data_IF_014467062079
#
_entry.id   IF_014467062079
#
_cell.length_a   1.000
_cell.length_b   1.000
_cell.length_c   1.000
_cell.angle_alpha   90.00
_cell.angle_beta   90.00
_cell.angle_gamma   90.00
#
_symmetry.space_group_name_H-M   'P 1'
#
loop_
_entity.id
_entity.type
_entity.pdbx_description
1 polymer ?
#
# COMPACT_ATOMS: atom_id res chain seq x y z
N UNK A 1 -9.92 -22.73 -17.77
CA UNK A 1 -8.87 -22.16 -16.85
C UNK A 1 -7.23 -22.35 -17.48
N UNK A 2 -7.46 -23.44 -18.32
CA UNK A 2 -5.68 -23.83 -18.94
C UNK A 2 -5.84 -22.91 -19.75
N UNK A 3 -6.54 -22.24 -20.64
CA UNK A 3 -6.31 -21.28 -21.89
C UNK A 3 -6.06 -20.14 -21.05
N UNK A 4 -6.03 -19.41 -20.43
CA UNK A 4 -6.36 -18.14 -19.44
C UNK A 4 -4.68 -18.49 -18.98
N UNK A 5 -4.64 -19.53 -18.48
CA UNK A 5 -3.06 -19.83 -17.74
C UNK A 5 -2.20 -19.48 -18.82
N UNK A 6 -2.50 -20.17 -20.24
CA UNK A 6 -1.29 -20.19 -21.12
C UNK A 6 -1.29 -18.62 -21.64
N UNK A 7 -2.34 -18.10 -22.25
CA UNK A 7 -2.78 -16.91 -22.85
C UNK A 7 -1.67 -15.56 -21.60
N UNK A 8 -2.50 -15.79 -20.48
CA UNK A 8 -1.86 -14.38 -20.01
C UNK A 8 -0.45 -14.80 -18.86
N UNK A 9 0.25 -15.91 -19.24
CA UNK A 9 1.01 -16.27 -18.06
C UNK A 9 0.94 -16.33 -16.62
N UNK A 10 -0.66 -16.93 -16.72
CA UNK A 10 -0.75 -16.95 -14.81
C UNK A 10 0.36 -17.66 -14.01
N UNK A 11 0.59 -17.55 -12.96
CA UNK A 11 1.77 -18.37 -12.39
C UNK A 11 0.81 -18.23 -10.81
N UNK A 12 -0.39 -17.66 -10.07
CA UNK A 12 -1.14 -17.71 -9.03
C UNK A 12 -2.50 -17.84 -9.48
N UNK A 13 -3.25 -18.50 -8.58
CA UNK A 13 -4.79 -18.72 -8.62
C UNK A 13 -5.04 -18.08 -7.27
N UNK A 14 -6.12 -16.82 -6.87
CA UNK A 14 -6.36 -16.65 -5.75
C UNK A 14 -8.06 -17.10 -5.78
N UNK A 15 -8.28 -17.65 -4.68
CA UNK A 15 -9.31 -18.89 -4.47
C UNK A 15 -10.25 -18.15 -3.18
N UNK A 16 -11.31 -17.81 -3.57
CA UNK A 16 -11.84 -17.51 -1.97
C UNK A 16 -12.52 -18.01 -1.09
N UNK A 17 -12.27 -17.54 0.16
CA UNK A 17 -12.93 -18.61 1.68
C UNK A 17 -14.30 -18.94 1.29
N UNK A 18 -15.55 -18.64 0.99
CA UNK A 18 -16.79 -18.32 1.17
C UNK A 18 -17.08 -20.03 0.85
N UNK A 19 -18.36 -20.12 0.86
CA UNK A 19 -19.35 -21.59 0.93
C UNK A 19 -18.79 -22.51 0.01
N UNK A 20 -18.28 -21.96 -1.76
CA UNK A 20 -18.10 -23.03 -2.48
C UNK A 20 -16.49 -23.21 -2.41
N UNK A 21 -15.64 -23.23 -1.44
CA UNK A 21 -14.26 -22.93 -1.19
C UNK A 21 -13.70 -24.36 -1.60
N UNK A 22 -13.95 -25.07 -0.42
CA UNK A 22 -13.28 -26.87 -0.64
C UNK A 22 -13.70 -27.32 -2.56
N UNK A 23 -14.94 -26.87 -2.70
CA UNK A 23 -14.91 -27.37 -4.15
C UNK A 23 -14.50 -26.80 -5.46
N UNK A 24 -14.19 -25.54 -4.84
CA UNK A 24 -13.44 -24.68 -6.01
C UNK A 24 -12.15 -25.17 -6.24
N UNK A 25 -11.94 -25.53 -4.49
CA UNK A 25 -9.94 -25.68 -4.55
C UNK A 25 -9.32 -26.97 -5.42
N UNK A 26 -10.98 -28.30 -4.89
CA UNK A 26 -10.71 -29.60 -5.17
C UNK A 26 -10.19 -29.52 -6.90
N UNK A 27 -11.61 -28.40 -7.93
CA UNK A 27 -11.74 -28.32 -9.07
C UNK A 27 -10.09 -27.96 -9.52
N UNK A 28 -9.57 -27.10 -8.90
CA UNK A 28 -8.39 -26.52 -9.20
C UNK A 28 -6.81 -27.45 -8.83
N UNK A 29 -7.22 -28.03 -8.15
CA UNK A 29 -5.79 -29.07 -8.05
C UNK A 29 -6.06 -29.75 -8.66
N UNK A 30 -7.16 -30.82 -9.12
CA UNK A 30 -7.37 -31.52 -10.17
C UNK A 30 -6.76 -31.15 -11.69
N UNK A 31 -7.38 -29.77 -12.06
CA UNK A 31 -6.63 -28.83 -12.94
C UNK A 31 -5.29 -29.15 -13.20
N UNK A 32 -4.67 -28.07 -12.01
CA UNK A 32 -2.96 -28.31 -12.07
C UNK A 32 -2.59 -29.63 -12.07
N UNK A 33 -3.01 -30.74 -11.80
CA UNK A 33 -2.15 -31.96 -11.96
C UNK A 33 -2.50 -32.19 -13.53
N UNK A 34 -3.18 -31.89 -14.16
CA UNK A 34 -2.90 -31.76 -15.68
C UNK A 34 -2.28 -31.40 -16.44
N UNK A 35 -1.93 -29.89 -15.61
CA UNK A 35 -0.69 -29.53 -16.11
C UNK A 35 0.82 -28.98 -15.36
N UNK A 36 1.41 -30.36 -14.82
CA UNK A 36 2.35 -30.03 -13.88
C UNK A 36 3.79 -29.44 -14.16
N UNK A 37 3.88 -29.36 -16.03
CA UNK A 37 5.40 -28.55 -16.26
C UNK A 37 4.38 -27.07 -16.02
N UNK A 38 3.85 -26.74 -15.97
CA UNK A 38 3.35 -25.11 -15.39
C UNK A 38 3.44 -24.65 -14.07
N UNK A 39 4.58 -24.25 -13.71
CA UNK A 39 4.58 -24.21 -12.42
C UNK A 39 3.76 -22.87 -11.65
N UNK A 40 2.14 -22.96 -11.79
CA UNK A 40 1.27 -22.31 -10.99
C UNK A 40 0.82 -22.50 -9.79
N UNK A 41 0.53 -21.79 -8.84
CA UNK A 41 0.42 -22.44 -7.53
C UNK A 41 -1.19 -21.82 -7.52
N UNK A 42 -1.67 -22.21 -5.83
CA UNK A 42 -3.38 -21.13 -5.61
C UNK A 42 -3.01 -21.00 -4.15
N UNK A 43 -3.83 -19.86 -3.72
CA UNK A 43 -3.56 -19.16 -2.68
C UNK A 43 -5.86 -19.52 -2.17
N UNK A 44 -5.72 -19.58 -1.10
CA UNK A 44 -6.89 -19.10 -0.50
C UNK A 44 -7.18 -18.20 0.27
N UNK A 45 -7.62 -16.92 -0.26
CA UNK A 45 -7.78 -15.51 -0.18
C UNK A 45 -9.02 -15.56 0.67
N UNK A 46 -9.02 -14.37 1.91
CA UNK A 46 -10.08 -14.00 2.38
C UNK A 46 -11.34 -12.93 1.57
N UNK A 47 -12.51 -13.62 1.74
CA UNK A 47 -13.30 -13.12 0.40
C UNK A 47 -14.45 -11.82 1.45
N UNK A 48 -14.17 -11.53 2.82
CA UNK A 48 -14.89 -10.74 3.27
C UNK A 48 -15.54 -9.49 2.60
N UNK A 49 -16.18 -9.17 2.34
CA UNK A 49 -16.98 -8.34 2.11
C UNK A 49 -16.88 -8.43 0.25
N UNK A 50 -16.75 -8.57 -0.48
CA UNK A 50 -16.24 -8.21 -2.32
C UNK A 50 -17.66 -8.58 -2.79
N UNK A 51 -18.59 -8.88 -2.04
CA UNK A 51 -20.17 -8.98 -2.63
C UNK A 51 -20.32 -7.87 -2.76
N UNK A 52 -20.25 -7.16 -1.53
CA UNK A 52 -20.52 -5.38 -1.20
C UNK A 52 -19.75 -4.67 -2.01
N UNK A 53 -18.19 -4.52 -2.25
CA UNK A 53 -17.22 -3.94 -3.46
C UNK A 53 -18.26 -4.84 -4.52
N UNK A 54 -18.35 -5.63 -5.00
CA UNK A 54 -19.00 -5.84 -6.66
C UNK A 54 -20.26 -5.38 -6.68
N UNK A 55 -20.96 -5.19 -6.24
CA UNK A 55 -22.13 -4.56 -5.82
C UNK A 55 -21.87 -2.86 -6.31
N UNK A 56 -21.02 -2.17 -5.55
CA UNK A 56 -20.53 -0.78 -5.22
C UNK A 56 -20.59 -0.35 -6.94
N UNK A 57 -20.94 1.39 -6.53
CA UNK A 57 -20.94 1.77 -7.83
C UNK A 57 -19.73 2.49 -8.45
N UNK A 58 -18.50 1.56 -7.43
CA UNK A 58 -17.09 2.16 -7.45
C UNK A 58 -16.47 0.94 -8.70
N UNK A 59 -17.04 -0.31 -7.74
CA UNK A 59 -16.70 -1.72 -9.22
C UNK A 59 -17.58 -1.42 -10.17
N UNK A 60 -18.73 -0.98 -10.39
CA UNK A 60 -19.29 -0.57 -11.65
C UNK A 60 -18.56 0.56 -12.41
N UNK A 61 -18.13 1.30 -12.11
CA UNK A 61 -16.88 2.50 -12.58
C UNK A 61 -15.51 1.84 -13.03
N UNK A 62 -15.19 0.96 -12.17
CA UNK A 62 -13.86 0.48 -12.54
C UNK A 62 -13.64 -1.06 -13.11
N UNK A 63 -15.21 -1.13 -13.75
CA UNK A 63 -15.31 -2.99 -14.57
C UNK A 63 -17.08 -2.43 -14.78
N UNK A 64 -16.89 -1.75 -16.14
CA UNK A 64 -18.38 -1.57 -16.62
C UNK A 64 -18.73 -2.71 -17.26
N UNK A 65 -17.60 -3.39 -17.90
CA UNK A 65 -18.42 -4.89 -18.98
C UNK A 65 -17.99 -5.95 -17.93
N UNK A 66 -17.79 -5.83 -16.85
CA UNK A 66 -17.85 -7.17 -15.66
C UNK A 66 -19.23 -7.58 -14.78
N UNK A 67 -20.10 -8.42 -15.11
CA UNK A 67 -20.91 -8.92 -14.21
C UNK A 67 -20.20 -9.26 -12.25
N UNK A 68 -21.70 -8.68 -11.59
CA UNK A 68 -21.17 -8.92 -10.26
C UNK A 68 -19.89 -10.13 -9.45
N UNK A 69 -19.96 -11.10 -10.48
CA UNK A 69 -19.40 -12.10 -9.98
C UNK A 69 -17.73 -12.07 -10.96
N UNK A 70 -17.46 -11.27 -11.76
CA UNK A 70 -16.26 -11.51 -12.59
C UNK A 70 -15.47 -9.91 -11.46
N UNK A 71 -16.21 -8.68 -11.08
CA UNK A 71 -15.91 -7.95 -10.27
C UNK A 71 -15.77 -8.59 -8.86
N UNK A 72 -16.74 -9.37 -8.08
CA UNK A 72 -15.74 -9.70 -6.91
C UNK A 72 -14.83 -10.79 -7.30
N UNK A 73 -14.12 -11.67 -8.41
CA UNK A 73 -13.50 -12.35 -8.46
C UNK A 73 -11.87 -11.37 -8.87
N UNK A 74 -12.52 -10.47 -9.65
CA UNK A 74 -10.79 -9.46 -10.04
C UNK A 74 -10.79 -9.00 -8.07
N UNK A 75 -11.38 -7.99 -7.30
CA UNK A 75 -10.71 -8.14 -6.23
C UNK A 75 -10.34 -8.55 -5.56
N UNK A 76 -10.76 -10.15 -5.34
CA UNK A 76 -10.46 -11.36 -4.78
C UNK A 76 -8.76 -11.94 -5.10
N UNK A 77 -8.57 -11.64 -6.46
CA UNK A 77 -6.91 -11.50 -7.34
C UNK A 77 -6.20 -10.35 -6.78
N UNK A 78 -6.84 -9.10 -6.33
CA UNK A 78 -6.04 -8.28 -6.45
C UNK A 78 -5.71 -7.67 -5.14
N UNK A 79 -6.66 -8.66 -3.85
CA UNK A 79 -6.24 -8.55 -2.46
C UNK A 79 -4.66 -9.33 -2.08
N UNK A 80 -4.43 -10.24 -3.01
CA UNK A 80 -2.99 -11.02 -2.85
C UNK A 80 -1.95 -10.16 -3.32
N UNK A 81 -2.08 -9.26 -4.33
CA UNK A 81 -1.55 -8.17 -5.18
C UNK A 81 -1.17 -6.95 -4.08
N UNK A 82 -2.14 -6.58 -3.25
CA UNK A 82 -2.38 -5.39 -2.58
C UNK A 82 -3.61 -5.23 -2.14
N UNK A 83 -3.56 -6.06 -0.96
CA UNK A 83 -4.83 -6.46 0.16
C UNK A 83 -5.49 -5.04 0.69
N UNK A 84 -4.69 -3.90 1.08
CA UNK A 84 -4.66 -2.32 1.47
C UNK A 84 -5.35 -1.79 0.37
N UNK A 85 -5.04 -1.97 -1.15
CA UNK A 85 -5.87 -0.97 -1.96
C UNK A 85 -7.17 -1.96 -2.18
N UNK A 86 -7.14 -2.89 -1.53
CA UNK A 86 -8.89 -3.45 -2.66
C UNK A 86 -9.64 -3.16 -0.96
N UNK A 87 -8.84 -3.41 0.27
CA UNK A 87 -9.57 -3.63 1.48
C UNK A 87 -10.47 -1.89 2.01
N UNK A 88 -9.84 -1.05 1.53
CA UNK A 88 -10.15 0.36 1.81
C UNK A 88 -11.52 0.89 0.65
N UNK A 89 -11.68 -0.14 -0.32
CA UNK A 89 -13.26 0.36 -0.92
C UNK A 89 -14.32 -0.44 -0.55
N UNK A 90 -14.15 -1.11 0.81
CA UNK A 90 -15.31 -1.56 1.51
C UNK A 90 -15.74 -1.28 2.66
N UNK A 91 -16.61 -0.95 3.34
CA UNK A 91 -17.06 0.17 4.59
C UNK A 91 -16.81 -1.30 5.40
N UNK A 92 -15.67 -0.69 6.07
CA UNK A 92 -15.51 -1.41 7.32
C UNK A 92 -16.93 -2.12 8.15
N UNK A 93 -17.98 -1.68 8.47
CA UNK A 93 -18.95 -2.07 8.94
C UNK A 93 -19.63 -3.05 8.03
N UNK A 94 -19.27 -3.43 7.07
CA UNK A 94 -19.99 -4.34 5.98
C UNK A 94 -19.07 -5.83 6.58
N UNK A 95 -18.24 -6.11 6.60
CA UNK A 95 -17.35 -6.69 7.39
C UNK A 95 -17.37 -7.29 8.80
N UNK A 96 -18.28 -6.70 9.56
CA UNK A 96 -18.30 -6.73 10.89
C UNK A 96 -17.42 -6.40 11.52
N UNK A 97 -17.26 -5.90 12.59
CA UNK A 97 -16.76 -4.93 13.60
C UNK A 97 -17.00 -5.32 15.03
N UNK A 98 -18.06 -6.30 15.37
CA UNK A 98 -18.13 -6.55 16.57
C UNK A 98 -19.57 -6.90 16.88
N UNK A 99 -19.61 -7.43 17.51
CA UNK A 99 -21.15 -8.43 17.96
C UNK A 99 -22.36 -7.24 18.25
N UNK A 100 -22.15 -6.32 18.89
CA UNK A 100 -22.71 -5.06 19.60
C UNK A 100 -22.85 -3.67 18.50
N UNK A 101 -22.34 -3.99 17.04
CA UNK A 101 -22.30 -2.81 16.14
C UNK A 101 -23.42 -2.23 15.88
N UNK A 102 -24.74 -2.96 15.87
CA UNK A 102 -25.81 -2.38 15.81
C UNK A 102 -26.38 -1.31 16.71
N UNK A 103 -25.91 -1.60 17.72
CA UNK A 103 -26.11 -0.98 19.39
C UNK A 103 -25.67 0.27 19.30
N UNK A 104 -24.65 0.24 18.84
CA UNK A 104 -23.61 1.42 19.17
C UNK A 104 -24.45 2.43 18.11
N UNK A 105 -24.12 3.65 18.24
CA UNK A 105 -24.09 5.30 17.86
C UNK A 105 -23.16 5.35 16.41
N UNK A 106 -23.48 4.85 15.10
CA UNK A 106 -23.61 4.66 14.24
C UNK A 106 -22.45 5.46 13.63
N UNK A 107 -22.86 7.08 14.16
CA UNK A 107 -21.69 8.12 13.32
C UNK A 107 -20.81 7.97 14.01
N UNK A 108 -20.09 7.99 15.37
CA UNK A 108 -19.28 7.67 15.93
C UNK A 108 -18.66 6.16 15.69
N UNK A 109 -19.07 5.37 15.38
CA UNK A 109 -18.57 4.23 15.16
C UNK A 109 -18.24 4.93 13.52
N UNK A 110 -18.61 5.33 12.65
CA UNK A 110 -17.88 5.81 11.56
C UNK A 110 -17.09 6.26 11.40
N UNK A 111 -17.07 7.35 11.98
CA UNK A 111 -15.77 8.14 12.46
C UNK A 111 -14.61 7.33 12.96
N UNK A 112 -14.59 6.84 14.20
CA UNK A 112 -13.81 5.93 14.82
C UNK A 112 -13.41 4.77 13.71
N UNK A 113 -13.97 4.27 13.09
CA UNK A 113 -13.36 3.30 11.89
C UNK A 113 -12.46 3.81 10.74
N UNK A 114 -13.52 5.10 9.52
CA UNK A 114 -12.77 5.77 9.26
C UNK A 114 -11.19 6.40 9.69
N UNK A 115 -10.66 7.03 10.95
CA UNK A 115 -9.76 7.23 11.85
C UNK A 115 -8.61 5.81 12.03
N UNK A 116 -9.24 4.87 11.87
CA UNK A 116 -8.39 3.40 11.96
C UNK A 116 -8.28 3.24 10.66
N UNK A 117 -8.61 3.28 9.80
CA UNK A 117 -8.27 3.06 8.62
C UNK A 117 -7.52 4.38 8.18
N UNK A 118 -7.63 5.31 7.87
CA UNK A 118 -6.69 6.36 7.63
C UNK A 118 -5.48 5.99 8.47
N UNK A 119 -5.41 6.09 9.81
CA UNK A 119 -4.05 5.72 10.34
C UNK A 119 -3.60 4.66 9.94
N UNK A 120 -3.89 3.03 9.43
CA UNK A 120 -3.37 2.20 9.11
C UNK A 120 -2.89 2.46 7.47
N UNK A 121 -3.53 2.94 6.79
CA UNK A 121 -2.94 3.65 5.27
C UNK A 121 -1.82 4.42 5.63
N UNK A 122 -1.45 5.45 6.34
CA UNK A 122 -0.75 6.18 6.55
C UNK A 122 0.50 6.29 7.11
N UNK A 123 0.29 4.69 8.20
CA UNK A 123 1.24 3.90 8.87
C UNK A 123 2.22 3.02 7.77
N UNK A 124 1.07 2.38 7.10
CA UNK A 124 2.23 1.45 5.78
C UNK A 124 2.21 2.55 4.59
N UNK A 125 2.26 3.45 4.08
CA UNK A 125 1.92 4.67 3.40
C UNK A 125 1.55 3.63 1.91
N UNK A 126 1.70 4.53 0.98
CA UNK A 126 0.90 3.76 -0.42
C UNK A 126 2.31 4.19 -1.50
N UNK A 127 2.85 3.55 -2.43
CA UNK A 127 2.75 3.29 -3.61
C UNK A 127 2.49 4.36 -4.81
N UNK A 128 3.22 5.88 -5.28
CA UNK A 128 2.23 6.83 -5.87
C UNK A 128 2.14 6.73 -6.95
N UNK A 129 2.84 5.40 -7.85
CA UNK A 129 2.91 4.72 -9.09
C UNK A 129 1.68 3.90 -9.58
N UNK A 130 1.03 3.25 -8.34
CA UNK A 130 0.22 2.10 -8.37
C UNK A 130 -1.09 2.59 -7.41
N UNK A 131 -0.95 2.95 -6.70
CA UNK A 131 -2.12 3.25 -5.72
C UNK A 131 -2.94 3.78 -6.51
N UNK A 132 -4.69 3.75 -6.22
CA UNK A 132 -5.89 4.29 -6.71
C UNK A 132 -6.17 5.29 -5.93
N UNK A 133 -7.01 5.92 -6.76
CA UNK A 133 -7.58 7.22 -6.28
C UNK A 133 -8.44 7.28 -4.85
N UNK A 134 -8.86 5.90 -4.28
CA UNK A 134 -9.57 5.50 -3.67
C UNK A 134 -8.52 5.60 -2.05
N UNK A 135 -7.60 4.81 -2.94
CA UNK A 135 -6.59 4.73 -1.71
C UNK A 135 -5.93 5.65 -1.52
N UNK A 136 -5.74 6.67 -2.16
CA UNK A 136 -4.84 7.71 -1.66
C UNK A 136 -5.83 8.67 -0.75
N UNK A 137 -7.46 8.77 -1.04
CA UNK A 137 -8.03 9.64 -0.17
C UNK A 137 -7.92 9.51 1.50
N UNK A 138 -7.30 8.57 1.69
CA UNK A 138 -7.02 7.98 3.07
C UNK A 138 -5.54 8.63 3.10
N UNK A 139 -4.96 9.25 2.68
CA UNK A 139 -3.50 9.84 2.59
C UNK A 139 -3.88 10.94 3.02
N UNK A 140 -3.08 11.33 4.65
CA UNK A 140 -3.05 13.07 4.68
C UNK A 140 -3.07 14.07 4.16
N UNK A 141 -3.92 15.00 4.14
CA UNK A 141 -4.04 16.24 3.30
C UNK A 141 -4.26 15.99 1.92
N UNK A 142 -4.71 15.01 1.33
CA UNK A 142 -5.19 14.31 -0.05
C UNK A 142 -7.16 14.70 0.07
N UNK A 143 -7.54 15.09 -0.53
CA UNK A 143 -9.01 15.27 -0.50
C UNK A 143 -9.53 14.56 -2.18
N UNK A 144 -9.91 13.63 -2.24
CA UNK A 144 -10.70 13.19 -3.33
C UNK A 144 -10.41 13.60 -4.73
N UNK A 145 -10.53 14.66 -4.53
CA UNK A 145 -10.39 16.06 -6.01
C UNK A 145 -8.45 15.58 -5.93
N UNK A 146 -7.77 15.92 -5.25
CA UNK A 146 -6.42 15.85 -5.31
C UNK A 146 -5.97 14.47 -5.98
N UNK A 147 -6.57 13.33 -4.87
CA UNK A 147 -6.64 11.71 -4.96
C UNK A 147 -6.46 11.31 -6.77
N UNK A 148 -8.35 12.21 -7.66
CA UNK A 148 -8.02 11.64 -9.00
C UNK A 148 -7.20 12.73 -9.58
N UNK A 149 -6.72 13.66 -9.38
CA UNK A 149 -5.66 14.85 -9.90
C UNK A 149 -4.47 14.12 -10.17
N UNK A 150 -3.87 13.36 -9.29
CA UNK A 150 -2.57 12.46 -8.96
C UNK A 150 -2.91 10.95 -9.74
N UNK A 151 -3.79 10.80 -9.95
CA UNK A 151 -4.11 9.42 -10.84
C UNK A 151 -4.16 9.76 -12.58
N UNK A 152 -4.93 10.91 -12.98
CA UNK A 152 -4.33 11.70 -13.86
C UNK A 152 -3.32 12.35 -14.22
N UNK A 153 -2.72 12.67 -13.70
CA UNK A 153 -0.81 13.08 -13.53
C UNK A 153 -0.32 12.08 -13.88
N UNK A 154 -0.84 10.81 -13.30
CA UNK A 154 0.55 9.67 -13.74
C UNK A 154 0.21 9.28 -15.16
N UNK A 155 -1.24 9.17 -15.22
CA UNK A 155 -1.89 8.79 -16.96
C UNK A 155 -1.48 9.64 -17.91
N UNK A 156 -1.38 10.99 -17.90
CA UNK A 156 -0.86 11.68 -18.84
C UNK A 156 0.66 12.22 -19.07
N UNK A 157 1.23 11.88 -17.67
CA UNK A 157 2.57 12.00 -18.02
C UNK A 157 3.59 11.14 -17.54
N UNK A 158 3.06 9.94 -17.60
CA UNK A 158 3.74 9.23 -16.78
C UNK A 158 4.36 8.66 -15.67
N UNK A 159 4.58 7.79 -15.02
CA UNK A 159 5.04 7.36 -13.80
C UNK A 159 5.87 8.71 -13.16
N UNK A 160 5.68 8.92 -11.93
CA UNK A 160 6.67 9.66 -11.03
C UNK A 160 8.15 9.57 -10.62
N UNK A 161 8.70 9.70 -10.56
CA UNK A 161 10.52 9.83 -10.61
C UNK A 161 11.01 10.14 -9.16
N UNK A 162 9.87 11.35 -8.58
CA UNK A 162 10.16 12.25 -7.54
C UNK A 162 9.42 12.73 -6.81
N UNK A 163 9.15 12.76 -5.55
CA UNK A 163 7.76 13.02 -4.59
C UNK A 163 8.07 15.05 -4.74
N UNK A 164 8.74 15.56 -5.41
CA UNK A 164 8.76 16.78 -5.88
C UNK A 164 7.73 16.89 -6.90
N UNK A 165 7.64 16.10 -7.50
CA UNK A 165 6.64 15.93 -9.10
C UNK A 165 5.36 16.38 -8.61
N UNK A 166 4.65 15.69 -7.34
CA UNK A 166 3.67 16.12 -6.64
C UNK A 166 3.15 17.58 -6.68
N UNK A 167 4.47 18.76 -6.79
CA UNK A 167 3.57 20.12 -6.62
C UNK A 167 3.43 20.60 -7.92
N UNK A 168 3.58 19.56 -9.18
CA UNK A 168 2.67 20.04 -10.36
C UNK A 168 1.42 18.98 -10.51
N UNK A 169 1.18 18.43 -9.14
CA UNK A 169 -0.62 18.12 -9.47
C UNK A 169 -1.79 19.22 -9.23
N UNK A 170 -2.59 19.22 -9.82
CA UNK A 170 -3.35 19.96 -9.84
C UNK A 170 -4.36 20.26 -8.68
N UNK A 171 -4.50 21.36 -8.14
CA UNK A 171 -4.91 21.56 -6.52
C UNK A 171 -4.39 21.05 -5.19
N UNK A 172 -2.88 20.43 -5.83
CA UNK A 172 -1.90 20.24 -4.73
C UNK A 172 -0.69 21.11 -4.38
N UNK A 173 -1.35 21.97 -3.33
CA UNK A 173 -0.43 22.78 -2.85
C UNK A 173 0.83 22.31 -2.22
N UNK A 174 1.97 23.29 -1.70
CA UNK A 174 2.61 23.52 -0.40
C UNK A 174 2.52 22.52 0.61
N UNK A 175 1.36 22.92 1.28
CA UNK A 175 0.91 22.81 2.27
C UNK A 175 0.29 21.54 2.63
N UNK A 176 -0.43 21.29 1.25
CA UNK A 176 -0.65 19.46 1.07
C UNK A 176 0.70 18.35 0.81
N UNK A 177 1.38 19.16 0.04
CA UNK A 177 2.85 18.55 0.13
C UNK A 177 3.60 17.82 1.23
N UNK A 178 3.76 19.30 2.19
CA UNK A 178 4.50 18.86 3.34
C UNK A 178 3.01 17.91 4.10
N UNK A 179 1.87 17.80 4.09
CA UNK A 179 1.16 16.70 4.54
C UNK A 179 1.70 15.25 4.29
N UNK A 180 1.33 14.76 2.96
CA UNK A 180 1.12 13.90 2.54
C UNK A 180 2.34 13.13 1.72
N UNK A 181 3.54 14.17 2.06
CA UNK A 181 4.63 13.52 1.03
C UNK A 181 5.52 12.26 1.94
N UNK A 182 5.33 12.59 3.42
CA UNK A 182 5.84 11.31 4.10
C UNK A 182 5.30 9.83 4.09
N UNK A 183 4.13 9.88 3.07
CA UNK A 183 3.47 9.04 3.27
C UNK A 183 3.72 8.53 1.43
N UNK A 184 3.91 9.11 0.78
CA UNK A 184 3.81 8.63 -0.74
C UNK A 184 5.57 7.91 -1.09
N UNK A 185 5.32 6.97 -1.35
CA UNK A 185 6.89 6.14 -1.34
C UNK A 185 6.54 6.32 -3.40
N UNK A 186 7.70 5.94 -4.08
CA UNK A 186 8.26 5.90 -4.95
C UNK A 186 9.26 4.88 -5.16
N UNK A 187 9.18 4.17 -5.96
CA UNK A 187 9.48 2.26 -6.16
C UNK A 187 11.05 2.82 -6.96
N UNK A 188 11.87 2.79 -6.86
CA UNK A 188 12.69 2.68 -8.39
C UNK A 188 12.23 4.16 -8.96
N UNK A 189 12.25 5.41 -8.01
CA UNK A 189 12.38 6.88 -7.86
C UNK A 189 14.25 7.20 -8.49
N UNK A 190 14.33 8.71 -8.89
CA UNK A 190 15.67 9.33 -9.07
C UNK A 190 16.27 9.27 -7.61
N UNK A 191 15.85 9.36 -5.92
CA UNK A 191 16.20 9.79 -4.53
C UNK A 191 15.49 8.37 -4.30
N UNK A 192 16.84 7.55 -3.69
CA UNK A 192 16.43 6.36 -3.27
C UNK A 192 15.82 6.54 -1.96
N UNK A 193 15.86 7.56 -1.39
CA UNK A 193 14.87 7.86 -0.23
C UNK A 193 13.37 8.37 -0.19
N UNK A 194 13.13 8.30 -1.61
CA UNK A 194 11.71 8.43 -1.84
C UNK A 194 10.95 7.13 -1.63
N UNK A 195 11.53 5.62 -2.05
CA UNK A 195 11.10 4.84 -1.66
C UNK A 195 10.77 4.20 0.11
N UNK A 196 11.18 5.40 1.21
CA UNK A 196 11.21 4.98 2.20
C UNK A 196 10.21 6.24 3.07
N UNK A 197 9.57 5.71 4.35
CA UNK A 197 8.39 6.78 5.18
C UNK A 197 9.47 8.22 5.58
N UNK A 198 10.66 8.55 5.29
CA UNK A 198 11.65 9.43 5.70
C UNK A 198 11.13 10.84 5.04
N UNK A 199 10.55 12.17 5.83
CA UNK A 199 9.55 13.04 5.04
C UNK A 199 10.56 13.57 4.33
N UNK A 200 10.96 14.32 3.08
CA UNK A 200 11.65 15.67 2.32
C UNK A 200 12.00 16.53 2.83
N UNK A 201 11.74 16.98 4.04
CA UNK A 201 12.44 17.89 4.97
C UNK A 201 13.63 17.18 5.24
N UNK A 202 13.80 15.91 5.56
CA UNK A 202 14.74 15.53 6.25
C UNK A 202 15.67 14.47 5.48
N UNK A 203 15.73 14.36 4.22
CA UNK A 203 16.65 13.94 3.44
C UNK A 203 17.79 14.20 3.25
N UNK A 204 18.20 15.68 3.55
CA UNK A 204 19.54 16.21 3.91
C UNK A 204 20.24 15.33 5.53
N UNK A 205 19.71 15.55 6.66
CA UNK A 205 20.10 14.84 7.60
C UNK A 205 20.19 13.25 7.35
N UNK A 206 19.10 12.41 6.59
CA UNK A 206 19.13 11.20 6.26
C UNK A 206 20.50 10.85 5.70
N UNK A 207 20.57 11.66 4.41
CA UNK A 207 22.07 11.51 3.64
C UNK A 207 23.04 11.11 4.13
N UNK A 208 23.28 12.84 5.16
CA UNK A 208 24.18 12.98 6.09
C UNK A 208 25.04 11.95 6.96
N UNK A 209 23.53 11.26 7.54
CA UNK A 209 23.60 10.02 8.38
C UNK A 209 24.32 9.06 7.97
N UNK A 210 23.39 8.20 6.71
CA UNK A 210 23.58 7.31 5.89
C UNK A 210 25.19 7.22 5.44
N UNK A 211 25.89 8.83 4.99
CA UNK A 211 27.47 8.52 4.78
C UNK A 211 28.04 8.18 5.54
N UNK A 212 28.06 8.92 7.30
CA UNK A 212 28.84 8.77 8.24
C UNK A 212 28.74 7.42 8.60
N UNK A 213 27.35 6.61 8.66
CA UNK A 213 27.65 5.20 8.59
C UNK A 213 28.25 4.23 7.85
N UNK A 214 28.82 5.11 6.47
CA UNK A 214 29.93 4.44 5.46
C UNK A 214 28.36 3.29 4.60
N UNK A 215 27.09 3.83 4.50
CA UNK A 215 25.69 3.32 3.89
C UNK A 215 25.85 3.95 2.31
N UNK A 216 25.51 3.88 1.50
CA UNK A 216 25.61 4.31 0.09
C UNK A 216 23.76 4.41 -0.09
N UNK A 217 23.82 5.24 -0.94
CA UNK A 217 22.35 5.01 -1.41
C UNK A 217 21.25 4.38 -2.01
N UNK A 218 21.88 2.94 -2.53
CA UNK A 218 21.59 1.81 -2.73
C UNK A 218 20.96 1.30 -2.11
N UNK A 219 22.43 1.16 -0.72
CA UNK A 219 21.82 -0.10 0.50
C UNK A 219 20.12 0.66 1.58
N UNK A 220 19.41 2.10 0.61
CA UNK A 220 18.32 2.12 1.60
C UNK A 220 17.39 1.31 0.45
N UNK A 221 18.06 1.25 -1.16
CA UNK A 221 16.55 0.10 -1.89
C UNK A 221 17.09 -0.85 -1.73
N UNK A 222 18.18 -1.77 -1.29
CA UNK A 222 18.54 -3.13 -1.24
C UNK A 222 18.17 -3.83 0.48
N UNK A 223 17.65 -2.92 1.18
CA UNK A 223 17.15 -3.42 2.22
C UNK A 223 18.21 -3.71 3.34
N UNK A 224 19.25 -2.64 3.37
CA UNK A 224 20.66 -3.42 4.21
C UNK A 224 20.77 -2.58 5.24
N UNK A 225 19.66 -2.11 5.90
CA UNK A 225 19.70 -0.84 6.96
C UNK A 225 19.12 -1.66 8.06
N UNK A 226 18.84 -3.23 8.38
CA UNK A 226 18.87 -3.70 9.23
C UNK A 226 19.55 -3.45 10.77
N UNK A 227 18.86 -2.69 11.66
CA UNK A 227 20.35 -2.91 12.54
C UNK A 227 21.03 -1.50 13.08
N UNK A 228 20.75 -0.40 11.88
CA UNK A 228 20.59 0.59 11.91
C UNK A 228 20.46 1.79 13.34
N UNK A 229 19.33 1.12 13.96
CA UNK A 229 19.75 2.12 15.24
C UNK A 229 20.90 1.12 16.11
N UNK A 230 21.11 0.35 16.36
CA UNK A 230 22.29 0.12 17.13
C UNK A 230 23.80 0.25 16.55
N UNK A 231 23.81 0.78 15.50
CA UNK A 231 25.02 1.89 15.00
C UNK A 231 25.12 3.32 15.44
N UNK A 232 24.07 4.05 15.44
CA UNK A 232 24.21 5.11 16.52
C UNK A 232 24.24 4.98 17.98
N UNK A 233 25.65 5.10 18.37
CA UNK A 233 25.92 5.01 19.47
C UNK A 233 25.15 6.00 20.71
N UNK A 234 25.26 7.71 20.05
CA UNK A 234 25.40 8.14 20.75
C UNK A 234 24.41 9.63 19.75
N UNK A 235 23.02 8.98 20.17
CA UNK A 235 21.86 9.73 19.64
C UNK A 235 21.71 11.38 19.67
N UNK A 236 22.27 11.78 20.68
CA UNK A 236 21.84 13.38 21.10
C UNK A 236 23.45 14.39 20.64
N UNK A 237 24.65 13.02 20.57
CA UNK A 237 25.75 14.12 19.60
C UNK A 237 25.98 13.99 18.14
N UNK A 238 25.25 12.88 17.64
CA UNK A 238 24.90 13.02 16.60
C UNK A 238 24.06 13.85 16.22
N UNK A 239 22.88 13.78 16.54
CA UNK A 239 22.09 14.63 16.49
C UNK A 239 22.65 16.20 16.42
N UNK A 240 23.37 16.61 17.42
CA UNK A 240 24.12 17.93 17.06
C UNK A 240 25.07 18.30 15.93
N UNK A 241 25.57 17.15 15.73
CA UNK A 241 26.63 16.99 14.75
C UNK A 241 25.45 17.27 13.35
N UNK A 242 24.23 16.65 12.94
CA UNK A 242 23.49 16.46 11.96
C UNK A 242 22.65 17.91 11.66
N UNK A 243 22.79 18.58 12.99
CA UNK A 243 22.05 20.29 12.71
C UNK A 243 20.21 19.86 13.40
N UNK A 244 20.37 18.77 13.86
CA UNK A 244 18.87 18.00 14.31
C UNK A 244 18.60 17.95 15.89
N UNK A 245 16.91 18.10 15.91
CA UNK A 245 17.22 17.17 17.36
C UNK A 245 16.96 15.53 17.43
N UNK A 246 17.13 15.96 18.82
CA UNK A 246 17.42 13.67 18.83
C UNK A 246 16.06 13.44 18.70
N UNK A 247 15.03 13.76 18.39
CA UNK A 247 13.60 12.68 18.83
C UNK A 247 13.39 12.58 17.04
N UNK A 248 14.09 14.13 16.45
CA UNK A 248 14.13 13.48 14.81
C UNK A 248 14.52 12.45 14.48
N UNK A 249 16.22 12.31 14.93
CA UNK A 249 16.98 11.46 14.66
C UNK A 249 16.44 9.82 14.71
N UNK A 250 16.39 9.92 15.89
CA UNK A 250 15.15 8.52 16.10
C UNK A 250 14.17 8.54 15.21
N UNK A 251 13.55 9.26 14.76
CA UNK A 251 12.23 9.03 13.85
C UNK A 251 13.06 8.82 12.17
N UNK A 252 13.88 9.21 12.06
CA UNK A 252 14.30 9.22 10.45
C UNK A 252 15.70 7.49 10.69
N UNK A 253 15.94 7.71 12.10
CA UNK A 253 16.94 5.93 12.52
C UNK A 253 15.59 5.12 12.23
N UNK A 254 14.73 5.05 12.39
CA UNK A 254 13.54 4.11 12.71
C UNK A 254 12.61 4.31 11.45
N UNK A 255 12.41 5.07 10.93
CA UNK A 255 11.91 5.52 9.00
C UNK A 255 12.69 4.44 8.24
N UNK A 256 13.84 5.04 8.41
CA UNK A 256 15.06 4.21 7.23
C UNK A 256 15.15 2.04 7.82
N UNK A 257 15.02 1.96 9.05
CA UNK A 257 15.26 0.60 9.33
C UNK A 257 14.02 -0.30 9.10
N UNK A 258 12.60 0.58 9.21
CA UNK A 258 11.33 -0.30 8.86
C UNK A 258 11.10 -0.49 7.64
N UNK A 259 11.76 0.91 6.74
CA UNK A 259 10.74 0.93 5.23
C UNK A 259 11.12 -0.19 4.44
N UNK A 260 11.89 -1.65 4.68
CA UNK A 260 11.80 -2.45 3.89
C UNK A 260 11.07 -4.01 4.20
N UNK A 261 11.33 -3.98 6.12
CA UNK A 261 10.50 -5.02 6.99
C UNK A 261 9.25 -5.23 6.78
N UNK A 262 8.27 -4.13 6.53
CA UNK A 262 6.58 -3.96 6.26
C UNK A 262 6.22 -4.45 4.78
N UNK A 263 7.42 -4.37 3.78
CA UNK A 263 6.68 -4.85 2.81
C UNK A 263 6.90 -6.55 2.35
N UNK A 264 7.81 -7.49 3.01
CA UNK A 264 8.44 -8.27 3.06
C UNK A 264 7.83 -9.63 3.96
N UNK A 265 7.33 -9.30 4.41
CA UNK A 265 6.74 -10.25 5.72
C UNK A 265 4.99 -10.38 5.41
N UNK A 266 4.80 -11.81 4.92
CA UNK A 266 2.96 -11.73 5.05
C UNK A 266 2.72 -11.94 6.18
N UNK A 267 1.96 -11.24 6.42
CA UNK A 267 1.36 -11.83 7.69
C UNK A 267 0.92 -12.93 8.43
N UNK A 268 1.73 -13.92 9.23
CA UNK A 268 1.21 -15.29 9.32
C UNK A 268 -0.16 -15.28 10.29
#
# INVERSE_FOLDING_TARGET
>A
MEGMIEKYGVSLISVGNGTACRESERVIVDMLKEIPEKKVQYVITNEAGASVYSASKLATEEFPNFDVGQRSAASIARRVQDPLAELVKIDPKSIGVGQYQHDMNQKKLDEALSGVVEDSVNKVGVDLNTASASLLEYISGISKAIAKNIVAYREENGQFTDRKELLKVAKLGPKAFEQCAGFMRISGGKNPLDATSVHPESYEAASALLSRLGYKPNDVVAGNLLGLSLQVKDYKKMAAELGIGEITLRDIVKELELSLIHISEPTR
#
